data_IF_265354151365
#
_entry.id   IF_265354151365
#
_cell.length_a   1.000
_cell.length_b   1.000
_cell.length_c   1.000
_cell.angle_alpha   90.00
_cell.angle_beta   90.00
_cell.angle_gamma   90.00
#
_symmetry.space_group_name_H-M   'P 1'
#
loop_
_entity.id
_entity.type
_entity.pdbx_description
1 polymer ?
#
# COMPACT_ATOMS: atom_id res chain seq x y z
N UNK A 1 -12.56 -20.98 -17.33
CA UNK A 1 -13.14 -20.03 -16.87
C UNK A 1 -12.62 -19.68 -15.48
N UNK A 2 -12.87 -18.28 -16.19
CA UNK A 2 -11.70 -17.40 -14.57
C UNK A 2 -12.52 -17.53 -13.03
N UNK A 3 -12.56 -18.01 -12.25
CA UNK A 3 -13.04 -17.65 -10.96
C UNK A 3 -13.72 -15.87 -10.66
N UNK A 4 -14.79 -15.74 -10.32
CA UNK A 4 -15.00 -14.31 -10.39
C UNK A 4 -14.52 -13.93 -8.81
N UNK A 5 -13.74 -14.68 -8.24
CA UNK A 5 -13.17 -14.43 -6.57
C UNK A 5 -11.69 -13.80 -7.67
N UNK A 6 -10.64 -14.43 -8.03
CA UNK A 6 -9.67 -14.17 -8.72
C UNK A 6 -9.51 -12.75 -9.48
N UNK A 7 -10.81 -12.31 -10.30
CA UNK A 7 -11.30 -11.19 -11.08
C UNK A 7 -11.29 -10.22 -10.28
N UNK A 8 -11.49 -10.62 -8.93
CA UNK A 8 -12.39 -9.32 -8.01
C UNK A 8 -10.97 -9.05 -7.36
N UNK A 9 -9.99 -9.99 -6.76
CA UNK A 9 -8.73 -9.88 -6.61
C UNK A 9 -7.70 -8.83 -7.02
N UNK A 10 -7.61 -9.37 -8.49
CA UNK A 10 -6.99 -8.22 -9.12
C UNK A 10 -7.04 -7.11 -9.18
N UNK A 11 -8.98 -7.02 -9.70
CA UNK A 11 -8.86 -5.73 -9.85
C UNK A 11 -8.76 -4.40 -8.43
N UNK A 12 -9.09 -5.45 -7.38
CA UNK A 12 -8.83 -4.51 -5.96
C UNK A 12 -7.48 -4.23 -5.92
N UNK A 13 -6.39 -5.00 -6.35
CA UNK A 13 -5.37 -5.11 -6.17
C UNK A 13 -4.26 -3.79 -7.22
N UNK A 14 -5.29 -3.49 -8.32
CA UNK A 14 -4.78 -2.73 -9.11
C UNK A 14 -5.67 -1.09 -8.92
N UNK A 15 -6.45 -1.05 -8.03
CA UNK A 15 -7.42 -0.06 -7.97
C UNK A 15 -6.23 0.54 -6.36
N UNK A 16 -5.64 -0.36 -5.57
CA UNK A 16 -5.04 -0.25 -4.67
C UNK A 16 -3.63 0.43 -4.71
N UNK A 17 -3.15 -0.24 -5.89
CA UNK A 17 -2.09 -0.30 -6.59
C UNK A 17 -2.15 1.74 -7.02
N UNK A 18 -3.14 1.85 -7.24
CA UNK A 18 -2.86 3.44 -8.31
C UNK A 18 -3.27 4.35 -7.02
N UNK A 19 -4.08 3.53 -5.97
CA UNK A 19 -4.22 5.11 -4.91
C UNK A 19 -2.97 5.43 -3.74
N UNK A 20 -2.53 4.28 -4.19
CA UNK A 20 -0.66 4.06 -3.68
C UNK A 20 -0.30 5.24 -4.47
N UNK A 21 -0.03 4.64 -5.40
CA UNK A 21 1.36 5.56 -5.91
C UNK A 21 0.83 7.21 -6.20
N UNK A 22 -0.43 7.36 -6.38
CA UNK A 22 -1.45 8.86 -6.09
C UNK A 22 -0.81 9.25 -4.92
N UNK A 23 -1.02 8.91 -3.71
CA UNK A 23 -0.80 9.11 -2.68
C UNK A 23 1.05 9.15 -2.18
N UNK A 24 2.07 8.69 -2.92
CA UNK A 24 3.20 8.97 -2.73
C UNK A 24 4.04 9.83 -3.96
N UNK A 25 3.31 9.92 -4.95
CA UNK A 25 3.63 11.28 -5.55
C UNK A 25 3.33 12.52 -4.89
N UNK A 26 2.02 12.68 -4.85
CA UNK A 26 1.63 13.63 -3.99
C UNK A 26 2.25 13.95 -2.88
N UNK A 27 3.03 13.29 -2.13
CA UNK A 27 3.93 13.74 -0.99
C UNK A 27 4.98 13.94 -1.22
N UNK A 28 5.66 13.47 -2.25
CA UNK A 28 7.12 13.41 -3.02
C UNK A 28 6.96 15.30 -3.29
N UNK A 29 5.56 15.46 -3.56
CA UNK A 29 5.62 16.69 -4.14
C UNK A 29 5.84 17.54 -3.88
N UNK A 30 5.01 17.15 -2.19
CA UNK A 30 4.73 18.21 -0.80
C UNK A 30 6.36 18.26 -0.48
N UNK A 31 7.25 17.40 -0.46
CA UNK A 31 8.40 17.56 0.65
C UNK A 31 8.54 15.87 1.72
N UNK A 32 7.56 15.30 1.85
CA UNK A 32 7.32 14.20 2.28
C UNK A 32 7.96 12.97 2.40
N UNK A 33 8.73 12.36 2.94
CA UNK A 33 9.93 11.09 2.57
C UNK A 33 9.03 9.62 3.22
N UNK A 34 8.08 9.56 3.13
CA UNK A 34 7.32 8.50 3.87
C UNK A 34 5.21 9.02 3.61
N UNK A 35 4.99 8.06 3.38
CA UNK A 35 3.66 7.92 3.70
C UNK A 35 2.81 6.60 4.62
N UNK A 36 1.73 6.94 5.29
CA UNK A 36 1.06 6.02 5.96
C UNK A 36 -0.30 5.66 5.29
N UNK A 37 -0.07 4.27 5.49
CA UNK A 37 -1.79 3.84 4.61
C UNK A 37 -2.15 2.80 5.72
N UNK A 38 -3.73 2.57 5.51
CA UNK A 38 -4.27 1.77 6.59
C UNK A 38 -4.37 0.31 6.77
N UNK A 39 -4.31 0.03 4.84
CA UNK A 39 -4.15 -1.62 4.35
C UNK A 39 -2.96 -1.77 3.06
N UNK A 40 -2.34 -2.85 3.05
CA UNK A 40 -1.40 -3.18 2.40
C UNK A 40 -1.41 -4.65 2.32
N UNK A 41 -1.53 -5.31 1.02
CA UNK A 41 -2.08 -6.74 0.74
C UNK A 41 -0.10 -6.97 0.58
N UNK A 42 0.18 -8.83 1.00
CA UNK A 42 1.02 -8.77 1.02
C UNK A 42 1.74 -8.87 -0.39
N UNK A 43 1.02 -8.91 -1.35
CA UNK A 43 1.22 -8.28 -3.02
C UNK A 43 2.03 -7.33 -3.12
N UNK A 44 1.13 -6.03 -2.71
CA UNK A 44 1.38 -5.25 -2.64
C UNK A 44 2.83 -4.62 -1.73
N UNK A 45 3.41 -5.29 -0.86
CA UNK A 45 4.17 -5.10 0.29
C UNK A 45 5.66 -5.36 -0.97
N UNK A 46 5.02 -6.85 -1.32
CA UNK A 46 6.40 -7.14 -2.12
C UNK A 46 6.79 -6.00 -3.43
N UNK A 47 5.69 -5.57 -4.08
CA UNK A 47 6.03 -4.83 -5.35
C UNK A 47 6.56 -3.58 -4.94
N UNK A 48 5.94 -2.99 -3.78
CA UNK A 48 6.84 -1.84 -3.33
C UNK A 48 8.32 -2.28 -3.13
N UNK A 49 8.60 -3.45 -2.32
CA UNK A 49 10.00 -3.52 -1.83
C UNK A 49 11.24 -4.28 -3.21
N UNK A 50 10.06 -4.26 -3.81
CA UNK A 50 11.15 -5.00 -5.48
C UNK A 50 11.35 -3.42 -6.15
N UNK A 51 10.24 -2.80 -5.60
CA UNK A 51 10.69 -0.84 -6.69
C UNK A 51 11.55 -0.20 -5.87
N UNK A 52 12.13 -0.31 -4.94
CA UNK A 52 13.15 0.45 -3.83
C UNK A 52 12.89 0.87 -2.96
N UNK A 53 11.46 0.86 -2.51
CA UNK A 53 10.81 1.58 -0.82
C UNK A 53 10.76 0.39 0.28
N UNK A 54 10.79 0.76 1.19
CA UNK A 54 10.96 0.71 2.30
C UNK A 54 9.20 0.17 3.23
N UNK A 55 8.76 -0.97 3.39
CA UNK A 55 7.52 -0.73 4.22
C UNK A 55 7.84 -1.21 5.51
N UNK A 56 7.00 -0.84 6.56
CA UNK A 56 7.46 -0.78 8.09
C UNK A 56 5.78 -1.07 8.30
N UNK A 57 5.38 -1.98 9.41
CA UNK A 57 4.65 -2.82 9.68
C UNK A 57 4.12 -1.53 11.07
N UNK A 58 3.03 -0.98 11.55
CA UNK A 58 2.71 -0.39 12.86
C UNK A 58 1.68 -0.70 13.31
N UNK A 59 1.86 -2.22 14.54
CA UNK A 59 0.42 -2.60 15.16
C UNK A 59 -0.41 -1.41 15.73
N UNK A 60 -1.48 -1.63 15.47
CA UNK A 60 -2.41 -0.72 16.17
C UNK A 60 -2.68 -1.18 17.60
N UNK A 61 -3.63 -0.39 18.26
CA UNK A 61 -3.66 -1.14 19.74
C UNK A 61 -5.41 -1.54 19.76
N UNK A 62 -6.21 -1.31 21.16
CA UNK A 62 -7.36 -1.12 21.11
C UNK A 62 -8.33 -0.49 20.52
N UNK A 63 -7.52 1.17 20.57
CA UNK A 63 -7.93 2.53 20.32
C UNK A 63 -7.54 3.44 18.85
N UNK A 64 -6.44 2.20 18.10
CA UNK A 64 -5.93 2.51 16.84
C UNK A 64 -5.72 1.43 15.75
N UNK A 65 -6.57 1.24 15.08
CA UNK A 65 -6.10 0.63 13.48
C UNK A 65 -4.61 0.29 13.49
N UNK A 66 -4.01 -1.17 13.08
CA UNK A 66 -3.08 -1.34 12.50
C UNK A 66 -2.80 -0.47 10.89
N UNK A 67 -1.85 -0.09 10.81
CA UNK A 67 -1.02 1.36 9.67
C UNK A 67 0.69 0.12 9.21
N UNK A 68 0.55 0.46 7.97
CA UNK A 68 1.67 0.66 7.31
C UNK A 68 2.54 2.03 7.09
N UNK A 69 3.77 2.33 7.03
CA UNK A 69 4.67 3.18 6.36
C UNK A 69 5.54 2.75 5.62
N UNK A 70 5.42 3.92 4.26
CA UNK A 70 6.05 3.61 2.94
C UNK A 70 6.93 4.84 3.06
N UNK A 71 8.50 4.30 3.20
CA UNK A 71 9.30 5.52 2.51
C UNK A 71 9.81 5.11 1.29
N UNK A 72 10.42 6.06 0.91
CA UNK A 72 11.53 6.37 -0.61
C UNK A 72 13.20 6.24 0.05
#
# INVERSE_FOLDING_TARGET
>A
MIEASKIRAEYLEKKLSKDIEKKITKAAQEGYPAIEVDYLSDALIEKLEAAGYKVEFNPGNIFEFDSWTIYW
#
